data_IF_438706488609
#
_entry.id   IF_438706488609
#
_cell.length_a   1.000
_cell.length_b   1.000
_cell.length_c   1.000
_cell.angle_alpha   90.00
_cell.angle_beta   90.00
_cell.angle_gamma   90.00
#
_symmetry.space_group_name_H-M   'P 1'
#
loop_
_entity.id
_entity.type
_entity.pdbx_description
1 polymer ?
#
# COMPACT_ATOMS: atom_id res chain seq x y z
N UNK A 1 4.90 -5.35 15.62
CA UNK A 1 4.08 -4.40 14.44
C UNK A 1 3.30 -5.69 13.69
N UNK A 2 2.13 -4.77 14.00
CA UNK A 2 1.20 -5.64 13.31
C UNK A 2 0.11 -4.73 12.62
N UNK A 3 -0.34 -5.71 11.38
CA UNK A 3 -1.09 -4.33 10.10
C UNK A 3 -2.37 -5.19 10.62
N UNK A 4 -3.25 -4.04 10.74
CA UNK A 4 -4.55 -3.85 10.87
C UNK A 4 -5.09 -3.59 9.62
N UNK A 5 -6.61 -3.46 9.49
CA UNK A 5 -7.65 -2.85 8.02
C UNK A 5 -8.07 -1.67 8.19
N UNK A 6 -7.68 -0.77 7.97
CA UNK A 6 -8.33 1.04 7.98
C UNK A 6 -9.76 0.82 8.81
N UNK A 7 -10.68 0.03 7.96
CA UNK A 7 -12.10 -0.33 8.40
C UNK A 7 -12.04 -0.88 9.73
N UNK A 8 -11.20 -1.63 10.46
CA UNK A 8 -11.40 -2.23 11.57
C UNK A 8 -10.47 -1.33 12.70
N UNK A 9 -9.21 -0.94 12.08
CA UNK A 9 -9.09 0.04 12.82
C UNK A 9 -9.36 1.52 13.20
N UNK A 10 -10.44 1.93 12.37
CA UNK A 10 -11.48 3.05 12.42
C UNK A 10 -12.46 3.02 11.92
N UNK A 11 -13.59 2.30 12.06
CA UNK A 11 -14.90 1.88 11.22
C UNK A 11 -15.67 3.34 10.47
N UNK A 12 -15.51 4.37 10.97
CA UNK A 12 -15.83 5.58 10.62
C UNK A 12 -14.70 6.62 10.17
N UNK A 13 -13.50 5.77 9.46
CA UNK A 13 -12.81 6.90 8.93
C UNK A 13 -13.22 7.91 7.60
N UNK A 14 -13.92 7.27 7.04
CA UNK A 14 -14.75 8.57 6.26
C UNK A 14 -14.92 9.75 7.03
N UNK A 15 -15.06 10.00 8.08
CA UNK A 15 -15.62 11.02 8.71
C UNK A 15 -14.37 11.91 8.85
N UNK A 16 -13.04 11.49 8.86
CA UNK A 16 -11.65 11.83 9.08
C UNK A 16 -11.29 12.07 7.47
N UNK A 17 -11.72 11.75 6.76
CA UNK A 17 -11.29 11.66 4.90
C UNK A 17 -12.26 12.65 4.06
N UNK A 18 -13.24 13.69 4.81
CA UNK A 18 -13.71 14.34 4.18
C UNK A 18 -14.96 13.77 3.47
N UNK A 19 -15.77 12.49 3.98
CA UNK A 19 -16.47 11.64 3.34
C UNK A 19 -15.96 11.13 2.19
N UNK A 20 -14.75 10.99 2.07
CA UNK A 20 -14.24 10.20 1.10
C UNK A 20 -14.25 8.53 1.31
N UNK A 21 -14.60 8.12 0.02
CA UNK A 21 -14.11 6.48 0.45
C UNK A 21 -13.46 6.10 -1.06
N UNK A 22 -11.49 5.92 -0.30
CA UNK A 22 -10.78 5.54 -1.22
C UNK A 22 -10.99 4.01 -2.02
N UNK A 23 -12.04 2.98 -0.75
CA UNK A 23 -11.83 1.88 -1.29
C UNK A 23 -13.21 1.82 -2.93
N UNK A 24 -12.71 0.91 -3.80
CA UNK A 24 -13.02 0.74 -5.11
C UNK A 24 -12.68 1.74 -5.94
N UNK A 25 -10.86 2.66 -5.53
CA UNK A 25 -10.38 3.16 -6.63
C UNK A 25 -9.96 1.75 -7.24
N UNK A 26 -10.24 2.75 -8.61
CA UNK A 26 -9.41 1.45 -9.90
C UNK A 26 -7.77 2.10 -10.10
N UNK A 27 -7.18 0.50 -9.91
CA UNK A 27 -5.45 0.84 -9.87
C UNK A 27 -5.38 0.17 -11.24
N UNK A 28 -4.17 1.22 -11.63
CA UNK A 28 -3.55 1.54 -13.21
C UNK A 28 -2.11 1.50 -13.24
N UNK A 29 -1.42 0.56 -14.26
CA UNK A 29 0.04 1.20 -14.37
C UNK A 29 0.11 2.28 -15.33
N UNK A 30 1.38 2.64 -15.68
CA UNK A 30 2.00 2.99 -16.87
C UNK A 30 1.18 3.58 -17.83
N UNK A 31 1.25 2.71 -18.61
CA UNK A 31 0.23 2.36 -19.65
C UNK A 31 -0.92 2.78 -19.50
N UNK A 32 -1.89 2.74 -18.50
CA UNK A 32 -3.27 3.16 -18.58
C UNK A 32 -4.27 2.04 -18.55
N UNK A 33 -3.46 0.48 -18.21
CA UNK A 33 -3.96 -1.03 -18.17
C UNK A 33 -4.68 -0.76 -16.94
N UNK A 34 -5.63 -1.28 -17.07
CA UNK A 34 -6.48 -1.47 -15.47
C UNK A 34 -5.45 -3.00 -15.00
N UNK A 35 -5.09 -3.11 -13.62
CA UNK A 35 -4.61 -3.66 -12.79
C UNK A 35 -5.70 -4.32 -11.74
N UNK A 36 -6.81 -3.44 -11.31
CA UNK A 36 -7.71 -3.89 -9.90
C UNK A 36 -8.45 -2.93 -9.43
N UNK A 37 -8.69 -2.97 -8.16
CA UNK A 37 -9.61 -2.35 -7.40
C UNK A 37 -9.27 -1.76 -5.95
N UNK A 38 -9.10 -0.59 -5.49
CA UNK A 38 -8.35 -0.92 -3.97
C UNK A 38 -9.63 -1.61 -2.85
N UNK A 39 -9.11 -2.77 -2.30
CA UNK A 39 -10.65 -2.95 -1.27
C UNK A 39 -10.19 -2.37 0.08
N UNK A 40 -8.98 -2.32 0.51
CA UNK A 40 -8.93 -1.58 1.69
C UNK A 40 -7.15 -0.99 2.08
N UNK A 41 -7.22 -0.64 2.98
CA UNK A 41 -5.73 -0.26 3.70
C UNK A 41 -5.14 -1.07 4.80
N UNK A 42 -3.84 -1.05 4.92
CA UNK A 42 -3.51 -2.11 5.87
C UNK A 42 -2.36 -1.05 6.65
N UNK A 43 -2.87 -0.61 7.69
CA UNK A 43 -2.30 0.33 9.71
C UNK A 43 -1.72 -0.39 10.20
N UNK A 44 -0.20 0.57 10.23
CA UNK A 44 0.45 -0.06 11.43
C UNK A 44 -0.32 0.39 12.68
N UNK A 45 -0.58 -1.07 13.41
CA UNK A 45 -1.36 -1.02 14.44
C UNK A 45 -0.84 -0.10 15.82
N UNK A 46 0.43 0.15 15.94
CA UNK A 46 1.57 0.80 16.93
C UNK A 46 1.06 2.41 16.61
N UNK A 47 1.40 3.09 15.41
CA UNK A 47 1.69 4.13 14.90
C UNK A 47 0.62 4.71 14.22
N UNK A 48 -0.01 3.99 13.32
CA UNK A 48 -1.76 4.32 12.42
C UNK A 48 -1.58 5.27 11.18
N UNK A 49 0.18 4.51 11.39
CA UNK A 49 0.58 4.79 9.49
C UNK A 49 0.10 4.01 8.63
N UNK A 50 -0.23 4.32 7.81
CA UNK A 50 -0.42 3.60 6.24
C UNK A 50 0.38 2.92 5.69
N UNK A 51 0.73 1.54 5.97
CA UNK A 51 1.63 0.63 5.00
C UNK A 51 1.49 0.30 3.65
N UNK A 52 0.15 -0.50 3.29
CA UNK A 52 -0.24 -1.11 2.31
C UNK A 52 -1.93 -0.93 1.73
N UNK A 53 -2.16 -1.17 0.63
CA UNK A 53 -2.97 -1.06 -0.12
C UNK A 53 -3.35 -2.26 -0.60
N UNK A 54 -4.63 -2.57 -0.09
CA UNK A 54 -5.04 -3.88 -0.61
C UNK A 54 -5.83 -3.72 -2.29
N UNK A 55 -5.05 -4.67 -2.65
CA UNK A 55 -5.50 -4.16 -4.59
C UNK A 55 -6.19 -5.49 -4.56
N UNK A 56 -7.54 -5.41 -5.17
CA UNK A 56 -8.31 -7.02 -5.74
C UNK A 56 -7.60 -6.73 -7.58
N UNK A 57 -6.93 -7.62 -7.65
CA UNK A 57 -6.90 -7.81 -8.81
C UNK A 57 -7.57 -8.01 -10.28
N UNK A 58 -8.80 -8.79 -9.48
CA UNK A 58 -10.11 -8.96 -10.32
C UNK A 58 -10.10 -9.73 -11.52
N UNK A 59 -10.58 -9.78 -12.98
CA UNK A 59 -9.80 -10.57 -14.01
C UNK A 59 -8.80 -10.62 -15.06
N UNK A 60 -7.77 -9.63 -14.55
CA UNK A 60 -6.80 -9.99 -14.57
C UNK A 60 -5.97 -11.08 -14.39
N UNK A 61 -4.58 -11.85 -15.25
CA UNK A 61 -4.66 -13.44 -15.53
C UNK A 61 -4.45 -14.46 -14.43
N UNK A 62 -4.39 -13.66 -13.11
CA UNK A 62 -4.70 -14.37 -11.82
C UNK A 62 -5.11 -14.40 -10.73
N UNK A 63 -6.51 -13.43 -10.87
CA UNK A 63 -7.42 -12.84 -10.03
C UNK A 63 -6.83 -13.21 -8.44
N UNK A 64 -6.52 -12.53 -7.92
CA UNK A 64 -5.89 -12.60 -6.40
C UNK A 64 -5.93 -10.74 -6.16
N UNK A 65 -5.76 -11.25 -4.86
CA UNK A 65 -5.28 -9.89 -3.81
C UNK A 65 -4.22 -9.67 -4.06
N UNK A 66 -3.26 -8.29 -3.92
CA UNK A 66 -1.62 -8.55 -3.51
C UNK A 66 -1.88 -7.14 -2.32
N UNK A 67 -0.79 -6.82 -1.92
CA UNK A 67 -0.22 -5.72 -1.42
C UNK A 67 0.50 -4.93 -2.25
N UNK A 68 0.33 -3.53 -2.23
CA UNK A 68 1.18 -2.24 -2.92
C UNK A 68 1.06 -1.30 -1.54
N UNK A 69 2.67 -1.01 -1.74
CA UNK A 69 3.11 -0.53 -0.92
C UNK A 69 2.47 1.34 -0.97
N UNK A 70 2.21 1.90 0.39
CA UNK A 70 1.20 3.14 0.14
C UNK A 70 1.93 4.22 -0.55
N UNK A 71 3.46 4.38 -0.84
CA UNK A 71 4.32 5.24 -1.37
C UNK A 71 4.47 5.44 -2.79
N UNK A 72 4.32 4.40 -3.18
CA UNK A 72 4.20 3.74 -4.41
C UNK A 72 2.78 3.58 -5.59
N UNK A 73 1.42 4.33 -4.41
CA UNK A 73 0.31 4.71 -5.31
C UNK A 73 0.75 6.04 -5.38
N UNK A 74 0.05 6.48 -6.44
CA UNK A 74 -0.46 8.17 -6.38
C UNK A 74 -2.21 8.10 -7.01
N UNK A 75 -2.34 8.39 -5.67
CA UNK A 75 -3.68 8.47 -5.39
C UNK A 75 -4.31 9.71 -6.25
N UNK A 76 -5.27 9.53 -7.37
CA UNK A 76 -5.97 10.71 -7.76
C UNK A 76 -7.81 10.53 -7.22
N UNK A 77 -7.81 11.89 -6.21
CA UNK A 77 -9.54 11.52 -5.85
C UNK A 77 -10.08 11.91 -6.65
N UNK A 78 -10.05 12.72 -7.78
CA UNK A 78 -11.19 13.32 -8.39
C UNK A 78 -11.00 12.57 -9.61
N UNK A 79 -10.55 11.53 -9.76
CA UNK A 79 -10.51 10.33 -10.70
C UNK A 79 -11.15 9.41 -10.50
N UNK A 80 -11.08 8.72 -8.77
CA UNK A 80 -11.00 8.06 -7.97
C UNK A 80 -9.83 6.85 -8.52
N UNK A 81 -8.84 7.22 -8.92
CA UNK A 81 -7.99 6.19 -9.62
C UNK A 81 -6.30 6.37 -8.28
N UNK A 82 -5.92 5.17 -9.06
CA UNK A 82 -4.64 4.95 -8.36
C UNK A 82 -3.70 4.84 -9.13
N UNK A 83 -2.61 5.42 -9.45
CA UNK A 83 -2.03 5.00 -10.49
C UNK A 83 -0.29 4.51 -10.17
N UNK A 84 0.16 3.57 -10.63
CA UNK A 84 1.61 2.68 -10.20
C UNK A 84 2.90 3.11 -11.45
N UNK A 85 3.05 4.14 -11.28
CA UNK A 85 4.62 3.84 -12.29
C UNK A 85 5.80 3.03 -12.32
N UNK A 86 5.63 2.45 -13.91
CA UNK A 86 6.48 1.61 -13.61
C UNK A 86 5.93 -0.03 -13.19
N UNK A 87 5.43 -0.41 -12.80
CA UNK A 87 4.83 -1.36 -12.31
C UNK A 87 4.66 -2.44 -13.83
N UNK A 88 4.50 -3.61 -13.92
CA UNK A 88 4.91 -4.33 -15.00
C UNK A 88 4.09 -5.45 -14.79
N UNK A 89 3.08 -6.02 -16.02
CA UNK A 89 2.28 -7.18 -15.89
C UNK A 89 2.76 -7.91 -14.97
N UNK A 90 4.68 -8.75 -15.25
CA UNK A 90 5.01 -9.79 -15.09
C UNK A 90 5.54 -9.61 -12.98
N UNK A 91 5.51 -8.04 -13.32
CA UNK A 91 5.49 -7.78 -11.20
C UNK A 91 4.13 -8.28 -10.60
N UNK A 92 3.28 -7.81 -11.26
CA UNK A 92 1.74 -8.05 -10.25
C UNK A 92 1.37 -9.30 -10.27
N UNK A 93 2.04 -9.99 -11.39
CA UNK A 93 2.28 -11.82 -11.45
C UNK A 93 2.64 -12.27 -10.31
N UNK A 94 4.55 -11.95 -10.10
CA UNK A 94 5.24 -12.50 -9.20
C UNK A 94 4.97 -11.99 -7.63
N UNK A 95 3.78 -11.05 -7.63
CA UNK A 95 3.46 -10.16 -6.24
C UNK A 95 2.51 -11.77 -5.52
N UNK A 96 2.93 -12.05 -4.26
CA UNK A 96 2.58 -12.81 -3.23
C UNK A 96 1.15 -12.61 -3.28
N UNK A 97 -0.08 -13.71 -3.23
CA UNK A 97 -1.43 -13.45 -2.72
C UNK A 97 -1.65 -12.85 -1.40
N UNK A 98 -2.50 -12.07 -1.13
CA UNK A 98 -3.16 -11.62 0.16
C UNK A 98 -4.47 -12.48 0.29
N UNK A 99 -4.59 -13.44 1.25
CA UNK A 99 -5.85 -13.91 1.76
C UNK A 99 -6.21 -13.21 3.04
N UNK A 100 -7.40 -13.16 3.51
CA UNK A 100 -8.00 -12.84 4.73
C UNK A 100 -7.51 -13.40 5.89
N UNK A 101 -7.27 -14.58 5.80
CA UNK A 101 -6.59 -15.29 7.32
C UNK A 101 -5.16 -15.33 7.28
N UNK A 102 -4.63 -14.74 6.12
CA UNK A 102 -2.68 -14.87 6.30
C UNK A 102 -2.68 -13.80 7.41
N UNK A 103 -1.78 -14.39 8.39
CA UNK A 103 -0.62 -13.83 9.27
C UNK A 103 0.38 -12.72 8.48
N UNK A 104 0.42 -11.48 8.56
CA UNK A 104 1.22 -11.06 7.22
C UNK A 104 2.30 -10.65 8.09
N UNK A 105 3.50 -11.56 7.86
CA UNK A 105 4.55 -11.50 8.62
C UNK A 105 5.43 -10.64 7.62
N UNK A 106 6.66 -10.57 8.14
CA UNK A 106 7.97 -10.04 8.07
C UNK A 106 8.38 -10.19 6.79
N UNK A 107 8.19 -11.69 6.87
CA UNK A 107 9.01 -12.61 5.26
C UNK A 107 7.43 -12.67 4.20
N UNK A 108 6.23 -12.26 4.59
CA UNK A 108 5.57 -12.18 3.41
C UNK A 108 5.69 -10.65 2.93
N UNK A 109 5.85 -9.46 3.72
CA UNK A 109 6.41 -8.08 3.50
C UNK A 109 7.53 -8.07 2.28
N UNK A 110 8.28 -9.14 2.89
CA UNK A 110 9.80 -9.20 2.07
C UNK A 110 9.53 -9.65 0.53
N UNK A 111 8.60 -10.43 0.45
CA UNK A 111 8.37 -11.44 -0.57
C UNK A 111 7.79 -10.00 -1.49
N UNK A 112 6.59 -9.15 -0.97
CA UNK A 112 5.98 -8.19 -1.75
C UNK A 112 7.11 -7.29 -2.08
N UNK A 113 7.68 -6.27 -0.64
CA UNK A 113 8.85 -5.49 -1.50
C UNK A 113 9.74 -5.80 -2.29
N UNK A 114 10.60 -6.91 -2.31
CA UNK A 114 11.23 -7.68 -3.54
C UNK A 114 10.98 -7.52 -5.15
N UNK A 115 9.43 -7.36 -5.37
CA UNK A 115 8.71 -7.05 -6.49
C UNK A 115 8.83 -6.24 -7.15
N UNK A 116 8.65 -5.11 -5.81
CA UNK A 116 8.24 -3.16 -6.29
C UNK A 116 10.12 -2.66 -6.20
N UNK A 117 11.01 -3.49 -5.50
CA UNK A 117 12.73 -3.16 -5.37
C UNK A 117 13.27 -2.57 -6.53
N UNK A 118 13.58 -2.88 -7.74
CA UNK A 118 13.47 -2.85 -9.20
C UNK A 118 12.78 -1.48 -9.85
N UNK A 119 11.71 -1.15 -9.11
CA UNK A 119 11.19 0.08 -9.74
C UNK A 119 11.56 0.94 -9.11
N UNK A 120 12.59 1.23 -7.49
CA UNK A 120 12.82 2.58 -6.93
C UNK A 120 14.30 2.88 -7.43
N UNK A 121 15.39 1.28 -7.62
CA UNK A 121 16.74 1.90 -8.08
C UNK A 121 17.60 1.14 -8.51
N UNK A 122 17.99 0.85 -9.93
CA UNK A 122 18.85 -0.22 -10.48
C UNK A 122 20.23 0.23 -9.64
N UNK A 123 20.14 0.64 -8.65
CA UNK A 123 21.48 1.08 -7.59
C UNK A 123 21.66 1.09 -6.22
N UNK A 124 20.63 0.24 -5.81
CA UNK A 124 20.43 0.55 -4.14
C UNK A 124 21.14 -1.16 -4.05
N UNK A 125 22.15 -0.46 -3.69
CA UNK A 125 22.88 -1.95 -2.62
C UNK A 125 21.93 -2.49 -1.56
N UNK A 126 21.09 -3.74 -2.14
CA UNK A 126 20.37 -4.52 -1.65
C UNK A 126 20.80 -4.98 -0.43
N UNK A 127 21.06 -3.90 0.78
CA UNK A 127 21.07 -4.35 2.47
C UNK A 127 21.02 -6.06 2.43
N UNK A 128 21.26 -6.77 3.06
CA UNK A 128 20.59 -8.08 3.36
C UNK A 128 19.53 -8.07 4.05
N UNK A 129 18.60 -8.63 3.61
CA UNK A 129 17.60 -8.66 4.58
C UNK A 129 17.95 -9.40 5.22
N UNK A 130 17.28 -8.83 7.01
CA UNK A 130 17.17 -9.86 8.29
C UNK A 130 15.61 -9.24 8.54
N UNK A 131 14.94 -10.53 8.97
CA UNK A 131 13.78 -10.18 9.44
C UNK A 131 13.57 -9.86 10.52
N UNK A 132 14.88 -10.02 11.99
CA UNK A 132 15.03 -9.96 12.82
C UNK A 132 15.09 -8.12 13.27
N UNK A 133 15.64 -8.15 12.22
CA UNK A 133 16.15 -6.62 12.30
C UNK A 133 15.65 -5.42 11.25
N UNK A 134 14.59 -5.59 10.75
CA UNK A 134 14.46 -5.27 9.78
C UNK A 134 13.33 -4.09 10.01
N UNK A 135 13.21 -2.98 10.00
CA UNK A 135 12.31 -1.84 9.78
C UNK A 135 11.78 -0.98 9.00
N UNK A 136 10.74 -0.19 8.93
CA UNK A 136 10.07 0.66 7.96
C UNK A 136 10.57 1.49 7.50
N UNK A 137 12.05 2.33 8.31
CA UNK A 137 12.62 3.22 7.78
C UNK A 137 13.81 3.27 7.18
N UNK A 138 14.44 1.54 7.09
CA UNK A 138 15.64 1.36 6.16
C UNK A 138 14.64 1.11 4.38
N UNK A 139 13.94 1.12 4.37
CA UNK A 139 13.31 1.29 2.55
C UNK A 139 12.27 2.73 2.82
N UNK A 140 12.37 3.63 3.12
CA UNK A 140 11.63 4.73 3.47
C UNK A 140 10.90 4.64 1.74
N UNK A 141 11.51 4.61 0.84
CA UNK A 141 10.76 4.55 -0.45
C UNK A 141 9.32 3.75 -0.75
N UNK A 142 9.23 2.86 -0.02
CA UNK A 142 7.91 2.07 0.32
C UNK A 142 6.55 2.47 0.92
N UNK A 143 7.51 3.39 2.03
CA UNK A 143 6.23 3.79 2.75
C UNK A 143 5.76 5.01 3.31
N UNK A 144 7.27 6.06 2.94
CA UNK A 144 7.54 7.37 3.31
C UNK A 144 6.71 8.04 2.10
N UNK A 145 5.60 8.58 2.47
CA UNK A 145 5.11 9.79 1.39
C UNK A 145 5.22 11.14 1.60
N UNK A 146 6.28 11.27 2.55
CA UNK A 146 6.99 12.73 2.22
C UNK A 146 7.32 13.11 1.20
N UNK A 147 8.13 11.99 0.33
CA UNK A 147 9.11 12.38 -1.01
C UNK A 147 8.06 12.89 -2.61
N UNK A 148 6.33 12.24 -2.13
CA UNK A 148 5.65 12.38 -3.13
C UNK A 148 4.47 13.32 -2.91
N UNK A 149 4.14 14.28 -3.61
CA UNK A 149 3.25 15.19 -3.53
C UNK A 149 1.49 14.64 -3.35
N UNK A 150 1.46 13.69 -2.35
CA UNK A 150 0.16 13.81 -2.14
C UNK A 150 -0.49 14.00 -1.09
N UNK A 151 -0.78 15.60 -0.82
CA UNK A 151 -0.98 16.45 0.36
C UNK A 151 -2.28 15.78 1.49
N UNK A 152 -3.37 15.23 0.49
CA UNK A 152 -4.93 14.45 1.29
C UNK A 152 -4.12 13.70 2.14
N UNK A 153 -3.47 12.60 1.36
CA UNK A 153 -3.30 10.71 2.23
C UNK A 153 -2.93 11.18 2.94
N UNK A 154 -1.32 11.93 3.24
CA UNK A 154 -1.06 12.38 4.64
C UNK A 154 -2.06 13.03 5.11
N UNK A 155 -3.01 13.93 5.24
CA UNK A 155 -3.68 14.69 5.96
C UNK A 155 -4.53 13.56 6.38
N UNK A 156 -4.85 12.43 5.98
CA UNK A 156 -5.56 11.38 6.23
C UNK A 156 -5.40 10.56 7.03
N UNK A 157 -3.78 10.11 7.19
CA UNK A 157 -2.80 9.86 7.80
C UNK A 157 -2.80 10.27 9.11
N UNK A 158 -2.42 11.67 9.28
CA UNK A 158 -2.38 12.24 10.31
C UNK A 158 -3.61 12.71 11.21
N UNK A 159 -4.71 12.84 10.54
CA UNK A 159 -6.14 12.69 11.25
C UNK A 159 -6.25 11.24 12.20
N UNK A 160 -5.82 10.52 11.41
CA UNK A 160 -6.63 8.84 11.84
C UNK A 160 -4.97 8.78 13.63
N UNK A 161 -4.09 9.49 13.17
CA UNK A 161 -3.75 9.40 14.25
C UNK A 161 -4.00 10.36 15.27
N UNK A 162 -3.93 11.23 15.26
CA UNK A 162 -4.68 12.32 16.11
C UNK A 162 -6.19 11.61 16.56
N UNK A 163 -7.22 11.54 16.15
CA UNK A 163 -8.65 10.91 16.27
C UNK A 163 -7.90 9.80 17.47
N UNK A 164 -6.87 8.75 16.89
CA UNK A 164 -6.74 7.24 18.26
C UNK A 164 -6.31 8.26 19.69
N UNK A 165 -5.17 9.10 19.50
CA UNK A 165 -4.64 9.65 20.27
C UNK A 165 -6.16 10.18 21.71
N UNK A 166 -7.07 10.23 21.35
CA UNK A 166 -7.86 11.26 22.11
C UNK A 166 -9.05 10.02 22.83
#
# INVERSE_FOLDING_TARGET
MSLVKLDQYYPNYKELFDNTDIKNYDVYDDKNDKIGSVQNILIDEDTGRFRYLIVDTGFWVFGKKVLLPISMARIDESQRRVSVPGLTKKQVEDLPEFTEDLSIDRDYEERVRSVYRPLYSSSSTVSSYDRNTYNYEQEPYFYDMNQQSYPTFRTYEERLMQARRR
#
